data_IF_737141968209
#
_entry.id   IF_737141968209
#
_cell.length_a   1.000
_cell.length_b   1.000
_cell.length_c   1.000
_cell.angle_alpha   90.00
_cell.angle_beta   90.00
_cell.angle_gamma   90.00
#
_symmetry.space_group_name_H-M   'P 1'
#
loop_
_entity.id
_entity.type
_entity.pdbx_description
1 polymer ?
#
# COMPACT_ATOMS: atom_id res chain seq x y z
N UNK A 1 -4.05 -0.20 -11.20
CA UNK A 1 -3.60 -1.33 -11.35
C UNK A 1 -4.38 -2.19 -10.62
N UNK A 2 -4.55 -3.41 -10.64
CA UNK A 2 -5.20 -4.51 -9.29
C UNK A 2 -6.69 -4.65 -9.76
N UNK A 3 -6.94 -4.36 -11.30
CA UNK A 3 -8.41 -4.61 -11.54
C UNK A 3 -9.76 -4.02 -10.42
N UNK A 4 -9.33 -2.60 -9.87
CA UNK A 4 -10.33 -1.89 -9.12
C UNK A 4 -11.11 -0.98 -10.17
N UNK A 5 -12.55 -0.55 -9.68
CA UNK A 5 -13.34 0.40 -10.86
C UNK A 5 -12.89 1.70 -9.92
N UNK A 6 -13.28 2.71 -10.37
CA UNK A 6 -13.16 4.39 -10.01
C UNK A 6 -14.69 4.95 -10.28
N UNK A 7 -15.14 5.46 -9.14
CA UNK A 7 -14.90 5.39 -7.86
C UNK A 7 -14.65 3.73 -7.63
N UNK A 8 -14.27 3.56 -5.84
CA UNK A 8 -14.28 2.21 -5.55
C UNK A 8 -14.50 2.75 -3.93
N UNK A 9 -15.15 1.82 -3.32
CA UNK A 9 -14.97 1.99 -1.94
C UNK A 9 -13.70 2.17 -0.78
N UNK A 10 -14.09 3.09 0.29
CA UNK A 10 -12.61 2.89 0.97
C UNK A 10 -12.07 1.76 1.70
N UNK A 11 -10.99 1.44 2.01
CA UNK A 11 -10.02 0.03 2.24
C UNK A 11 -9.37 0.72 2.89
N UNK A 12 -9.08 -0.47 4.38
CA UNK A 12 -8.07 -0.49 4.88
C UNK A 12 -7.41 -1.56 5.40
N UNK A 13 -6.03 -1.66 6.07
CA UNK A 13 -5.38 -3.20 6.30
C UNK A 13 -5.86 -3.35 7.63
N UNK A 14 -6.80 -4.84 7.84
CA UNK A 14 -6.94 -5.21 9.15
C UNK A 14 -6.01 -6.27 9.38
N UNK A 15 -5.37 -6.14 10.80
CA UNK A 15 -4.79 -7.32 11.13
C UNK A 15 -3.53 -6.96 11.09
N UNK A 16 -2.58 -5.79 10.37
CA UNK A 16 -1.41 -5.27 10.18
C UNK A 16 -1.34 -4.69 9.53
N UNK A 17 -0.28 -4.51 8.75
CA UNK A 17 0.56 -3.36 7.72
C UNK A 17 0.61 -3.99 6.64
N UNK A 18 0.82 -3.55 5.43
CA UNK A 18 1.49 -4.33 4.04
C UNK A 18 2.21 -5.41 4.07
N UNK A 19 3.21 -5.33 5.11
CA UNK A 19 4.12 -6.26 5.94
C UNK A 19 3.25 -7.81 5.90
N UNK A 20 2.25 -7.88 6.82
CA UNK A 20 1.48 -8.57 7.16
C UNK A 20 0.69 -9.59 5.71
N UNK A 21 -0.04 -8.35 5.04
CA UNK A 21 -0.51 -8.81 4.05
C UNK A 21 0.00 -9.16 2.74
N UNK A 22 1.15 -9.33 2.66
CA UNK A 22 2.10 -9.81 1.89
C UNK A 22 2.31 -11.36 2.61
N UNK A 23 2.35 -11.17 3.76
CA UNK A 23 2.67 -12.46 4.49
C UNK A 23 1.58 -13.50 4.53
N UNK A 24 0.21 -12.64 4.37
CA UNK A 24 -1.28 -13.69 4.87
C UNK A 24 -1.50 -13.41 5.52
N UNK A 25 -0.88 -12.71 6.72
CA UNK A 25 -1.76 -12.62 8.17
C UNK A 25 -2.13 -11.07 8.23
N UNK A 26 -2.76 -10.09 7.23
CA UNK A 26 -3.39 -9.55 7.06
C UNK A 26 -4.38 -9.33 6.24
N UNK A 27 -5.25 -8.48 6.22
CA UNK A 27 -6.40 -8.23 4.72
C UNK A 27 -6.41 -6.73 4.44
N UNK A 28 -6.42 -6.55 3.17
CA UNK A 28 -7.35 -5.30 3.02
C UNK A 28 -8.74 -5.49 2.87
N UNK A 29 -9.86 -4.58 3.65
CA UNK A 29 -10.88 -4.94 3.46
C UNK A 29 -11.47 -3.11 3.20
N UNK A 30 -12.55 -3.61 2.57
CA UNK A 30 -13.79 -2.29 2.30
C UNK A 30 -14.81 -2.31 3.41
N UNK A 31 -15.33 -0.89 3.18
CA UNK A 31 -15.89 -0.42 4.33
C UNK A 31 -17.29 -1.08 3.87
N UNK A 32 -17.75 -1.74 3.18
CA UNK A 32 -18.89 -2.61 2.67
C UNK A 32 -18.63 -4.06 2.64
N UNK A 33 -17.37 -4.54 3.56
CA UNK A 33 -16.56 -5.59 3.94
C UNK A 33 -15.85 -6.85 2.93
N UNK A 34 -15.90 -6.08 2.01
CA UNK A 34 -15.24 -7.01 0.41
C UNK A 34 -13.93 -7.30 1.34
N UNK A 35 -13.23 -8.59 0.92
CA UNK A 35 -12.43 -8.76 1.20
C UNK A 35 -11.29 -8.61 -0.27
N UNK A 36 -10.72 -7.56 -0.33
CA UNK A 36 -9.52 -6.60 -1.83
C UNK A 36 -8.01 -6.99 -1.69
N UNK A 37 -7.83 -7.95 -0.92
CA UNK A 37 -6.30 -8.22 -0.52
C UNK A 37 -5.58 -8.57 -1.45
N UNK A 38 -6.21 -9.59 -2.66
CA UNK A 38 -6.02 -10.30 -3.73
C UNK A 38 -5.75 -8.93 -4.69
N UNK A 39 -6.51 -8.00 -4.99
CA UNK A 39 -6.63 -6.71 -6.21
C UNK A 39 -5.38 -5.58 -5.65
N UNK A 40 -4.97 -5.46 -4.20
CA UNK A 40 -3.79 -4.63 -4.07
C UNK A 40 -2.77 -5.76 -3.98
N UNK A 41 -2.90 -6.89 -3.56
CA UNK A 41 -1.19 -7.59 -4.11
C UNK A 41 -1.27 -7.66 -5.53
N UNK A 42 -2.08 -8.10 -6.23
CA UNK A 42 -1.62 -8.08 -7.90
C UNK A 42 -1.17 -6.42 -8.46
N UNK A 43 -1.96 -5.44 -7.79
CA UNK A 43 -1.56 -3.83 -7.55
C UNK A 43 0.06 -3.70 -7.98
N UNK A 44 0.60 -4.49 -6.46
CA UNK A 44 1.52 -3.87 -6.26
C UNK A 44 2.65 -4.61 -7.08
N UNK A 45 1.92 -5.81 -6.98
CA UNK A 45 3.30 -7.37 -8.38
C UNK A 45 3.43 -6.39 -9.61
N UNK A 46 2.18 -5.83 -10.42
CA UNK A 46 2.57 -5.04 -11.27
C UNK A 46 3.36 -3.84 -11.57
N UNK A 47 3.43 -3.04 -10.48
CA UNK A 47 4.28 -1.81 -10.18
C UNK A 47 5.39 -2.42 -9.96
N UNK A 48 5.56 -3.43 -8.86
CA UNK A 48 7.23 -3.94 -9.01
C UNK A 48 7.63 -4.79 -10.59
N UNK A 49 6.96 -4.82 -11.01
CA UNK A 49 7.46 -4.96 -12.38
C UNK A 49 7.78 -4.19 -12.88
N UNK A 50 6.90 -2.95 -13.39
CA UNK A 50 7.10 -2.06 -14.07
C UNK A 50 8.49 -1.12 -13.16
N UNK A 51 8.63 -1.26 -11.99
CA UNK A 51 9.84 -0.60 -11.49
C UNK A 51 11.07 -1.16 -12.08
N UNK A 52 10.95 -2.72 -12.09
CA UNK A 52 12.21 -3.66 -12.11
C UNK A 52 12.67 -3.37 -13.72
N UNK A 53 11.73 -3.75 -14.61
CA UNK A 53 11.63 -3.06 -16.02
C UNK A 53 12.46 -1.97 -16.25
N UNK A 54 11.63 -0.91 -15.44
CA UNK A 54 12.44 0.46 -16.29
C UNK A 54 13.73 0.45 -15.27
N UNK A 55 14.01 -0.03 -14.30
CA UNK A 55 15.05 -0.10 -13.61
C UNK A 55 14.93 1.21 -12.61
N UNK A 56 14.09 1.29 -12.56
CA UNK A 56 13.79 2.57 -10.88
C UNK A 56 14.27 1.99 -9.76
N UNK A 57 14.69 3.30 -8.85
CA UNK A 57 15.44 2.86 -7.67
C UNK A 57 14.77 3.90 -6.62
N UNK A 58 14.03 4.60 -7.14
CA UNK A 58 13.39 5.38 -6.04
C UNK A 58 11.58 6.07 -6.63
N UNK A 59 10.91 5.37 -5.20
CA UNK A 59 9.40 6.02 -5.62
C UNK A 59 8.33 7.02 -4.63
N UNK A 60 7.84 7.78 -5.74
CA UNK A 60 7.52 8.91 -4.91
C UNK A 60 5.81 8.27 -3.96
N UNK A 61 5.61 8.13 -3.03
CA UNK A 61 3.95 7.66 -3.44
C UNK A 61 3.28 8.53 -2.04
N UNK A 62 2.17 8.41 -2.29
CA UNK A 62 0.77 9.51 -1.63
C UNK A 62 0.91 8.93 0.05
N UNK A 63 0.62 9.12 0.94
CA UNK A 63 0.70 8.91 2.45
C UNK A 63 -0.21 8.01 2.67
N UNK A 64 -0.12 7.23 3.96
CA UNK A 64 -1.60 7.05 4.28
C UNK A 64 -2.70 5.58 3.65
N UNK A 65 -2.35 5.47 2.29
CA UNK A 65 -3.05 4.73 1.22
C UNK A 65 -2.66 3.09 2.28
N UNK A 66 -4.14 2.41 2.13
CA UNK A 66 -3.26 0.80 2.39
C UNK A 66 -2.45 0.25 1.40
N UNK A 67 -2.50 0.77 0.02
CA UNK A 67 -1.52 0.65 -1.29
C UNK A 67 -0.35 1.45 -0.93
N UNK A 68 -0.10 2.33 -0.92
CA UNK A 68 1.00 3.70 -1.44
C UNK A 68 1.31 3.95 -0.17
N UNK A 69 0.53 3.93 1.06
CA UNK A 69 0.76 4.70 2.36
C UNK A 69 2.55 4.03 2.76
N UNK A 70 3.28 5.57 3.41
CA UNK A 70 4.84 5.19 3.47
C UNK A 70 5.22 5.80 4.77
N UNK A 71 4.85 5.02 5.57
CA UNK A 71 5.13 5.39 7.13
C UNK A 71 4.36 5.38 8.13
N UNK A 72 2.66 5.60 7.29
CA UNK A 72 1.77 5.35 8.03
C UNK A 72 0.36 4.72 7.24
N UNK A 73 -0.45 4.05 7.89
CA UNK A 73 -1.73 3.71 7.29
C UNK A 73 -2.73 3.27 8.48
N UNK A 74 -3.71 3.38 7.90
CA UNK A 74 -5.08 3.32 9.18
C UNK A 74 -4.96 2.66 9.52
N UNK A 75 -5.56 2.02 10.52
CA UNK A 75 -5.54 1.18 11.59
C UNK A 75 -6.48 0.02 11.56
N UNK A 76 -7.35 -0.01 10.25
CA UNK A 76 -8.30 -0.89 9.94
C UNK A 76 -9.85 -0.81 10.58
N UNK A 77 -10.27 0.22 11.22
CA UNK A 77 -10.80 0.33 11.97
C UNK A 77 -11.94 1.45 11.03
N UNK A 78 -11.78 1.83 10.48
CA UNK A 78 -12.43 3.10 9.58
C UNK A 78 -12.63 4.40 10.97
N UNK A 79 -11.92 4.26 11.84
CA UNK A 79 -11.90 5.65 12.44
C UNK A 79 -11.07 7.01 12.33
N UNK A 80 -10.54 6.49 11.38
CA UNK A 80 -9.30 7.93 10.80
C UNK A 80 -7.90 7.79 12.06
N UNK A 81 -8.12 6.42 12.24
CA UNK A 81 -6.87 6.47 13.29
C UNK A 81 -5.72 5.97 12.43
N UNK A 82 -4.49 6.19 12.66
CA UNK A 82 -3.04 6.19 11.74
C UNK A 82 -2.23 5.65 12.45
N UNK A 83 -1.80 3.97 12.38
CA UNK A 83 -0.64 3.53 12.75
C UNK A 83 0.31 3.84 12.31
N UNK A 84 1.77 3.73 12.83
CA UNK A 84 3.16 3.36 11.70
C UNK A 84 3.20 2.03 11.35
N UNK A 85 2.92 1.92 10.22
CA UNK A 85 3.12 1.45 8.77
C UNK A 85 3.09 1.62 7.56
N UNK A 86 3.73 0.43 6.82
CA UNK A 86 3.60 0.51 5.38
C UNK A 86 2.20 0.06 4.49
N UNK A 87 1.50 0.77 3.20
CA UNK A 87 0.77 0.18 2.21
C UNK A 87 1.35 -0.98 1.83
N UNK A 88 0.94 -1.63 0.86
CA UNK A 88 0.73 -3.52 0.49
C UNK A 88 1.84 -2.85 -0.61
N UNK A 89 2.23 -1.90 -1.65
CA UNK A 89 2.86 -1.80 -2.97
C UNK A 89 4.12 -0.80 -2.27
N UNK A 90 4.26 -0.41 -1.67
CA UNK A 90 5.22 0.28 -0.54
C UNK A 90 5.97 -0.54 0.25
N UNK A 91 5.56 -1.84 0.88
CA UNK A 91 6.12 -3.04 1.68
C UNK A 91 6.95 -3.76 0.82
N UNK A 92 5.60 -4.22 -0.65
CA UNK A 92 6.53 -4.77 -1.45
C UNK A 92 7.84 -4.52 -2.48
N UNK A 93 8.00 -3.37 -2.75
CA UNK A 93 9.04 -2.44 -3.30
C UNK A 93 10.09 -1.88 -2.58
N UNK A 94 9.97 -1.71 -1.10
CA UNK A 94 10.93 -1.51 -0.09
C UNK A 94 11.90 -3.15 -0.72
N UNK A 95 10.51 -4.28 -0.20
CA UNK A 95 11.57 -5.76 0.13
C UNK A 95 12.14 -5.66 -1.00
N UNK A 96 12.35 -4.92 -2.23
CA UNK A 96 12.89 -5.26 -3.30
C UNK A 96 13.90 -4.49 -4.04
N UNK A 97 14.81 -3.59 -2.48
CA UNK A 97 15.56 -2.81 -3.17
C UNK A 97 14.80 -1.23 -3.57
N UNK A 98 13.99 -0.88 -3.60
CA UNK A 98 13.09 0.12 -4.29
C UNK A 98 13.16 0.90 -3.17
N UNK A 99 13.72 2.23 -2.88
CA UNK A 99 13.17 3.18 -1.85
C UNK A 99 12.39 3.68 -2.04
N UNK A 100 10.91 4.00 -0.84
CA UNK A 100 9.79 4.71 -1.60
C UNK A 100 10.38 5.90 -0.21
N UNK A 101 9.48 6.63 -0.65
CA UNK A 101 9.29 8.07 -0.16
C UNK A 101 7.83 7.92 -0.15
N UNK A 102 7.53 9.25 0.92
CA UNK A 102 5.68 9.88 0.75
C UNK A 102 6.24 11.27 0.76
N UNK A 103 5.23 12.23 -0.16
CA UNK A 103 5.72 13.63 -0.63
C UNK A 103 5.81 14.43 0.37
N UNK A 104 5.61 14.53 1.79
CA UNK A 104 6.54 15.24 2.67
C UNK A 104 7.78 15.22 2.63
N UNK A 105 8.19 13.93 2.59
CA UNK A 105 9.94 13.43 3.08
C UNK A 105 10.37 14.10 2.05
N UNK A 106 9.97 14.12 0.52
CA UNK A 106 10.14 14.44 -1.03
C UNK A 106 10.61 15.73 -0.80
N UNK A 107 9.53 16.57 -0.67
CA UNK A 107 9.92 17.95 -0.69
C UNK A 107 10.65 18.86 0.22
N UNK A 108 10.95 18.44 1.43
CA UNK A 108 11.80 18.29 2.30
C UNK A 108 13.04 18.29 2.22
N UNK A 109 14.20 17.63 1.18
CA UNK A 109 15.12 17.55 0.76
C UNK A 109 15.41 18.85 0.16
#
# INVERSE_FOLDING_TARGET
>A
MGGLPTPRPACEIIGGTGIEVLAGKARVISNDKQNLSEAFIRGAEEVLKIATDAGIKEAIFQSRSPSCGCGHVYDGTFSAHLIPGDGVTTALLQRHGIKVENEANFLNK
#
